data_IF_539123966294
#
_entry.id   IF_539123966294
#
_cell.length_a   1.000
_cell.length_b   1.000
_cell.length_c   1.000
_cell.angle_alpha   90.00
_cell.angle_beta   90.00
_cell.angle_gamma   90.00
#
_symmetry.space_group_name_H-M   'P 1'
#
loop_
_entity.id
_entity.type
_entity.pdbx_description
1 polymer ?
#
# COMPACT_ATOMS: atom_id res chain seq x y z
N UNK A 1 -18.56 -1.82 -0.40
CA UNK A 1 -17.35 -1.08 -0.38
C UNK A 1 -16.61 -0.13 -0.81
N UNK A 2 -16.60 -0.27 -2.45
CA UNK A 2 -15.90 0.85 -3.19
C UNK A 2 -16.76 2.08 -3.42
N UNK A 3 -18.32 1.87 -4.00
CA UNK A 3 -18.88 2.68 -3.76
C UNK A 3 -19.03 3.25 -2.50
N UNK A 4 -19.25 3.07 -1.20
CA UNK A 4 -19.05 4.28 -0.30
C UNK A 4 -18.22 5.15 -0.43
N UNK A 5 -17.16 4.77 -0.41
CA UNK A 5 -15.68 5.59 -0.80
C UNK A 5 -16.49 6.86 -1.92
N UNK A 6 -16.68 6.62 -3.17
CA UNK A 6 -16.93 6.92 -4.57
C UNK A 6 -18.02 8.26 -4.41
N UNK A 7 -19.09 7.48 -3.35
CA UNK A 7 -19.88 8.21 -3.34
C UNK A 7 -20.18 9.07 -2.33
N UNK A 8 -19.40 9.31 -1.16
CA UNK A 8 -18.94 9.91 -0.11
C UNK A 8 -18.20 11.08 -0.62
N UNK A 9 -17.12 10.62 -1.83
CA UNK A 9 -16.13 11.94 -2.49
C UNK A 9 -17.31 12.66 -3.34
N UNK A 10 -18.09 12.22 -4.62
CA UNK A 10 -18.76 13.01 -4.83
C UNK A 10 -19.72 13.74 -3.90
N UNK A 11 -20.08 13.54 -3.32
CA UNK A 11 -21.25 14.11 -2.23
C UNK A 11 -20.46 15.46 -1.66
N UNK A 12 -19.00 14.97 -0.92
CA UNK A 12 -18.32 15.71 -0.07
C UNK A 12 -17.70 16.86 -1.75
N UNK A 13 -17.96 16.95 -2.79
CA UNK A 13 -17.54 18.12 -3.77
C UNK A 13 -16.20 17.70 -4.22
N UNK A 14 -15.19 16.75 -3.67
CA UNK A 14 -13.92 17.02 -3.97
C UNK A 14 -13.34 17.41 -5.27
N UNK A 15 -12.63 18.12 -5.35
CA UNK A 15 -11.89 18.43 -6.52
C UNK A 15 -10.85 17.68 -7.24
N UNK A 16 -11.05 17.33 -8.65
CA UNK A 16 -9.76 16.04 -8.83
C UNK A 16 -8.50 16.70 -8.50
N UNK A 17 -7.44 15.89 -8.06
CA UNK A 17 -6.17 16.54 -7.85
C UNK A 17 -5.94 16.06 -6.43
N UNK A 18 -7.07 15.78 -5.49
CA UNK A 18 -7.03 15.38 -4.13
C UNK A 18 -6.26 14.07 -3.83
N UNK A 19 -5.64 14.62 -2.77
CA UNK A 19 -4.83 12.66 -2.06
C UNK A 19 -6.17 11.90 -1.43
N UNK A 20 -6.78 11.34 -1.39
CA UNK A 20 -7.61 10.05 -0.28
C UNK A 20 -6.93 9.03 -0.27
N UNK A 21 -6.68 9.10 1.38
CA UNK A 21 -6.62 8.47 2.24
C UNK A 21 -7.41 7.25 2.65
N UNK A 22 -7.43 6.08 1.86
CA UNK A 22 -8.50 4.82 2.36
C UNK A 22 -7.73 3.45 3.68
N UNK A 23 -9.14 3.45 4.53
CA UNK A 23 -8.74 2.63 5.32
C UNK A 23 -8.93 0.79 4.35
N UNK A 24 -8.14 0.55 5.14
CA UNK A 24 -7.98 -1.32 4.64
C UNK A 24 -9.14 -1.96 4.46
N UNK A 25 -10.47 -1.76 5.17
CA UNK A 25 -11.62 -2.46 4.53
C UNK A 25 -12.19 -2.18 2.94
N UNK A 26 -11.76 -0.86 2.82
CA UNK A 26 -12.37 -0.26 1.52
C UNK A 26 -11.73 -0.49 0.38
N UNK A 27 -9.94 -0.39 0.74
CA UNK A 27 -8.65 -0.11 -0.11
C UNK A 27 -8.96 -1.71 -1.35
N UNK A 28 -9.17 -1.16 -1.95
CA UNK A 28 -8.93 -2.78 -3.40
C UNK A 28 -8.22 -2.14 -4.48
N UNK A 29 -7.48 -2.70 -5.37
CA UNK A 29 -7.31 -2.59 -6.53
C UNK A 29 -8.16 -1.90 -7.32
N UNK A 30 -9.33 -2.59 -7.70
CA UNK A 30 -10.23 -1.90 -8.24
C UNK A 30 -11.04 -0.47 -8.18
N UNK A 31 -11.02 -0.46 -6.75
CA UNK A 31 -11.66 1.02 -6.54
C UNK A 31 -10.35 2.12 -6.52
N UNK A 32 -8.89 1.75 -6.16
CA UNK A 32 -7.88 2.66 -7.22
C UNK A 32 -8.28 3.26 -8.60
N UNK A 33 -8.43 1.69 -9.83
CA UNK A 33 -8.57 1.98 -10.45
C UNK A 33 -9.75 3.18 -11.03
N UNK A 34 -10.66 3.24 -10.57
CA UNK A 34 -12.37 4.13 -10.53
C UNK A 34 -11.81 5.18 -10.14
N UNK A 35 -10.89 5.48 -8.96
CA UNK A 35 -10.17 6.52 -8.82
C UNK A 35 -9.08 7.12 -9.02
N UNK A 36 -8.54 6.65 -10.17
CA UNK A 36 -8.01 7.20 -10.91
C UNK A 36 -8.53 7.47 -12.44
N UNK A 37 -9.37 6.84 -12.40
CA UNK A 37 -10.29 7.37 -13.50
C UNK A 37 -10.85 8.92 -13.35
N UNK A 38 -11.16 9.25 -12.07
CA UNK A 38 -11.86 10.18 -11.50
C UNK A 38 -11.19 11.34 -11.21
N UNK A 39 -9.70 11.19 -11.57
CA UNK A 39 -8.43 12.29 -11.27
C UNK A 39 -8.36 12.06 -9.90
N UNK A 40 -8.44 11.22 -8.74
CA UNK A 40 -7.91 11.59 -7.41
C UNK A 40 -6.79 10.53 -7.56
N UNK A 41 -5.89 11.31 -6.57
CA UNK A 41 -4.77 10.88 -5.78
C UNK A 41 -4.98 9.79 -4.95
N UNK A 42 -4.89 8.45 -4.66
CA UNK A 42 -5.37 7.85 -3.25
C UNK A 42 -4.24 6.52 -3.12
N UNK A 43 -4.27 6.66 -1.63
CA UNK A 43 -3.34 5.63 -1.07
C UNK A 43 -3.92 4.56 0.05
N UNK A 44 -3.73 3.33 0.07
CA UNK A 44 -4.07 2.98 1.42
C UNK A 44 -3.75 1.49 1.36
N UNK A 45 -3.95 0.74 2.69
CA UNK A 45 -3.58 -0.33 2.63
C UNK A 45 -4.17 -1.41 2.23
N UNK A 46 -3.63 -2.26 1.64
CA UNK A 46 -4.72 -3.71 1.06
C UNK A 46 -4.24 -4.96 2.11
N UNK A 47 -5.50 -5.56 2.22
CA UNK A 47 -6.07 -7.04 2.85
C UNK A 47 -5.54 -8.07 2.30
N UNK A 48 -4.59 -8.72 2.78
CA UNK A 48 -3.92 -10.18 1.87
C UNK A 48 -5.20 -10.78 0.72
N UNK A 49 -6.39 -11.10 2.14
CA UNK A 49 -7.18 -11.62 0.51
C UNK A 49 -7.84 -10.87 -0.61
N UNK A 50 -7.70 -9.53 -0.48
CA UNK A 50 -7.78 -8.65 -1.81
C UNK A 50 -6.44 -9.14 -2.66
N UNK A 51 -5.31 -9.37 -2.60
CA UNK A 51 -4.38 -9.19 -3.01
C UNK A 51 -3.86 -10.82 -3.95
N UNK A 52 -5.40 -11.65 -4.06
CA UNK A 52 -5.23 -12.33 -4.66
C UNK A 52 -4.91 -13.23 -6.07
N UNK A 53 -5.01 -11.69 -6.93
CA UNK A 53 -4.63 -11.45 -8.87
C UNK A 53 -3.62 -10.92 -8.65
N UNK A 54 -2.42 -10.75 -7.37
CA UNK A 54 -1.22 -9.98 -7.50
C UNK A 54 0.24 -10.90 -7.29
N UNK A 55 0.63 -11.19 -8.56
CA UNK A 55 1.46 -11.94 -8.52
C UNK A 55 2.88 -11.58 -7.93
N UNK A 56 2.52 -11.65 -6.54
CA UNK A 56 3.16 -11.96 -5.28
C UNK A 56 3.70 -13.00 -5.05
N UNK A 57 4.95 -13.73 -4.36
CA UNK A 57 5.56 -14.73 -3.49
C UNK A 57 4.27 -14.91 -2.63
N UNK A 58 4.11 -16.59 -2.43
CA UNK A 58 2.84 -16.86 -1.80
C UNK A 58 3.15 -16.08 -0.04
N UNK A 59 2.32 -15.92 0.47
CA UNK A 59 2.51 -15.44 2.35
C UNK A 59 3.24 -16.04 3.22
N UNK A 60 3.21 -17.22 2.63
CA UNK A 60 4.11 -18.10 4.12
C UNK A 60 5.18 -18.64 3.78
N UNK A 61 5.56 -18.24 2.34
CA UNK A 61 7.17 -17.60 2.30
C UNK A 61 7.43 -16.60 2.30
N UNK A 62 6.51 -15.74 1.93
CA UNK A 62 7.46 -14.33 2.15
C UNK A 62 7.62 -13.75 4.01
N UNK A 63 6.48 -14.55 4.65
CA UNK A 63 6.82 -14.16 6.35
C UNK A 63 7.70 -14.47 6.34
N UNK A 64 8.43 -15.73 6.40
CA UNK A 64 9.78 -16.42 6.51
C UNK A 64 10.77 -15.34 5.52
N UNK A 65 10.98 -14.79 5.44
CA UNK A 65 12.05 -13.86 4.35
C UNK A 65 12.20 -12.52 5.72
N UNK A 66 13.57 -12.68 6.33
CA UNK A 66 13.68 -11.70 7.19
C UNK A 66 13.50 -10.22 7.02
N UNK A 67 13.87 -9.51 5.82
CA UNK A 67 13.88 -7.92 5.70
C UNK A 67 12.87 -8.00 4.23
N UNK A 68 12.12 -8.70 3.59
CA UNK A 68 11.64 -8.48 2.24
C UNK A 68 10.59 -7.47 1.78
N UNK A 69 10.95 -6.56 0.78
CA UNK A 69 9.86 -5.56 -0.07
C UNK A 69 9.65 -6.44 -1.37
N UNK A 70 8.45 -6.52 -2.00
CA UNK A 70 8.06 -6.90 -3.33
C UNK A 70 7.33 -5.56 -4.01
N UNK A 71 7.49 -5.46 -4.99
CA UNK A 71 6.55 -4.28 -5.82
C UNK A 71 5.95 -5.03 -7.29
N UNK A 72 4.68 -4.56 -7.44
CA UNK A 72 4.26 -4.48 -8.76
C UNK A 72 3.91 -3.07 -9.35
N UNK A 73 4.31 -2.56 -10.37
CA UNK A 73 3.72 -1.28 -11.37
C UNK A 73 2.63 -2.05 -12.10
N UNK A 74 1.51 -1.99 -12.12
CA UNK A 74 0.54 -2.31 -12.72
C UNK A 74 -0.72 -1.14 -13.11
N UNK A 75 -0.46 -0.65 -14.07
CA UNK A 75 -1.11 0.45 -15.15
C UNK A 75 -0.39 1.47 -14.28
N UNK A 76 -1.47 2.37 -13.77
CA UNK A 76 -1.36 3.64 -13.26
C UNK A 76 -1.09 3.26 -11.66
N UNK A 77 -1.21 2.45 -11.02
CA UNK A 77 -0.98 1.75 -9.22
C UNK A 77 0.04 1.15 -9.50
N UNK A 78 0.75 1.66 -8.23
CA UNK A 78 2.16 1.19 -7.50
C UNK A 78 1.71 0.23 -5.91
N UNK A 79 1.72 -1.23 -6.25
CA UNK A 79 1.19 -2.09 -5.04
C UNK A 79 2.55 -2.47 -4.55
N UNK A 80 2.32 -2.39 -2.93
CA UNK A 80 3.77 -2.39 -2.00
C UNK A 80 3.11 -3.58 -1.68
N UNK A 81 4.25 -4.41 -1.49
CA UNK A 81 4.20 -5.31 -0.14
C UNK A 81 5.54 -5.94 0.92
N UNK A 82 5.61 -5.29 2.22
CA UNK A 82 6.86 -5.78 2.77
C UNK A 82 6.45 -6.06 4.31
N UNK A 83 7.77 -7.36 4.11
CA UNK A 83 7.55 -8.12 5.71
C UNK A 83 8.18 -6.80 7.21
N UNK A 84 7.15 -6.60 7.94
CA UNK A 84 7.93 -6.37 9.36
C UNK A 84 7.52 -7.29 10.49
N UNK A 85 6.83 -6.90 11.45
CA UNK A 85 6.26 -7.97 11.84
C UNK A 85 5.45 -9.13 11.25
N UNK A 86 4.63 -8.62 10.26
CA UNK A 86 3.49 -9.58 9.32
C UNK A 86 3.90 -8.46 8.29
N UNK A 87 3.19 -9.51 6.91
CA UNK A 87 3.45 -8.79 5.57
C UNK A 87 2.40 -7.54 6.18
N UNK A 88 2.66 -6.47 5.05
CA UNK A 88 2.06 -5.34 5.31
C UNK A 88 1.74 -5.25 3.61
N UNK A 89 1.06 -4.46 3.09
CA UNK A 89 0.60 -4.62 1.45
C UNK A 89 -0.02 -2.98 1.45
N UNK A 90 0.59 -1.77 0.65
CA UNK A 90 -0.14 -0.84 0.24
C UNK A 90 -0.25 -0.19 -1.31
N UNK A 91 -1.58 0.54 -1.55
CA UNK A 91 -1.43 0.56 -3.05
C UNK A 91 -1.82 1.60 -3.11
N UNK A 92 -0.84 2.69 -3.62
CA UNK A 92 -1.62 3.86 -4.37
C UNK A 92 -1.37 4.04 -6.22
N UNK A 93 -1.66 5.20 -6.32
CA UNK A 93 -1.96 5.70 -7.94
C UNK A 93 -0.91 7.10 -8.19
N UNK A 94 -0.60 7.54 -6.52
CA UNK A 94 0.21 8.60 -7.22
C UNK A 94 1.92 8.88 -7.06
N UNK A 95 2.40 7.84 -6.90
CA UNK A 95 4.07 7.30 -7.36
C UNK A 95 3.96 6.25 -8.13
N UNK A 96 4.73 5.93 -9.21
CA UNK A 96 4.60 4.93 -10.38
C UNK A 96 6.46 3.86 -9.80
N UNK A 97 7.17 4.61 -8.87
CA UNK A 97 8.52 4.19 -8.52
C UNK A 97 8.45 3.65 -7.14
N UNK A 98 8.66 2.52 -6.84
CA UNK A 98 9.12 2.09 -5.54
C UNK A 98 10.51 2.41 -4.67
N UNK A 99 10.85 3.62 -4.12
CA UNK A 99 11.74 3.92 -3.45
C UNK A 99 11.96 3.18 -1.98
N UNK A 100 13.32 2.41 -1.89
CA UNK A 100 13.54 2.29 -0.15
C UNK A 100 14.55 3.34 0.21
N UNK A 101 14.23 3.68 1.48
CA UNK A 101 14.68 4.20 2.16
C UNK A 101 15.42 3.57 3.56
N UNK A 102 16.43 4.46 4.60
CA UNK A 102 16.92 3.59 5.88
C UNK A 102 16.23 4.33 6.79
N UNK A 103 15.63 3.51 7.72
CA UNK A 103 15.33 3.69 8.86
C UNK A 103 15.81 2.90 10.01
N UNK A 104 15.73 3.42 11.63
CA UNK A 104 16.20 3.19 12.69
C UNK A 104 14.67 2.43 12.94
N UNK A 105 15.53 1.10 13.19
CA UNK A 105 13.57 0.22 13.94
C UNK A 105 14.52 -0.49 15.15
N UNK A 106 13.78 -0.28 16.18
CA UNK A 106 13.90 -0.84 17.48
C UNK A 106 14.31 -2.76 17.44
N UNK A 107 15.50 -3.24 17.49
CA UNK A 107 15.53 -4.58 17.62
C UNK A 107 15.27 -5.57 18.73
N UNK A 108 13.91 -5.83 19.13
CA UNK A 108 13.27 -6.34 20.21
C UNK A 108 14.32 -7.92 21.32
N UNK A 109 15.02 -8.18 19.80
CA UNK A 109 16.00 -9.38 20.50
C UNK A 109 17.56 -9.34 20.53
N UNK A 110 17.71 -7.92 19.77
CA UNK A 110 19.39 -7.55 20.62
C UNK A 110 18.82 -5.98 21.19
N UNK A 111 17.78 -5.60 21.58
CA UNK A 111 17.69 -4.28 22.60
C UNK A 111 18.17 -3.42 21.80
N UNK A 112 18.97 -3.24 20.66
CA UNK A 112 19.25 -2.35 19.85
C UNK A 112 18.24 -1.82 18.16
N UNK A 113 18.92 -0.14 18.29
CA UNK A 113 18.46 0.19 16.87
C UNK A 113 19.25 -0.21 15.57
N UNK A 114 18.33 -1.11 15.25
CA UNK A 114 19.29 -1.94 13.74
C UNK A 114 18.83 -0.78 12.71
N UNK A 115 19.48 -0.21 11.42
CA UNK A 115 19.16 0.26 10.14
C UNK A 115 18.90 -0.99 9.92
N UNK A 116 17.52 -0.84 8.70
CA UNK A 116 16.80 -1.48 8.28
C UNK A 116 16.68 -0.63 6.84
N UNK A 117 16.61 -1.59 5.59
CA UNK A 117 15.85 -0.78 4.58
C UNK A 117 14.28 -1.06 4.49
N UNK A 118 13.84 0.03 4.50
CA UNK A 118 12.44 0.14 4.46
C UNK A 118 11.86 0.97 3.52
N UNK A 119 10.58 0.55 2.96
CA UNK A 119 9.75 1.25 1.87
C UNK A 119 9.78 3.14 2.30
N UNK A 120 10.05 4.11 1.47
CA UNK A 120 10.09 5.19 1.75
C UNK A 120 8.49 5.03 2.69
N UNK A 121 7.85 6.58 3.46
CA UNK A 121 6.54 6.69 4.43
C UNK A 121 5.80 6.68 2.79
N UNK A 122 5.02 5.75 3.11
CA UNK A 122 3.56 5.19 2.52
C UNK A 122 2.06 5.43 3.04
N UNK A 123 2.54 5.45 4.33
CA UNK A 123 1.29 5.35 5.58
C UNK A 123 0.31 6.82 5.66
N UNK A 124 -0.64 6.00 5.31
CA UNK A 124 -1.92 7.72 5.44
C UNK A 124 -1.48 8.48 6.85
#
# INVERSE_FOLDING_TARGET
GPRVVLDLAEKAGVPPGVKVYLNNLFTTPSLLDEMTLRGYGSCGMIRQAQLHNVPFTAPQTFNKTPTGAEFLVEAEKLIIRWNDNNAVSVVLNMEREFTKTEAKRWNRQKRTMDKVRWPKDYSP
#
